data_IF_090629165253
#
_entry.id   IF_090629165253
#
_cell.length_a   1.000
_cell.length_b   1.000
_cell.length_c   1.000
_cell.angle_alpha   90.00
_cell.angle_beta   90.00
_cell.angle_gamma   90.00
#
_symmetry.space_group_name_H-M   'P 1'
#
loop_
_entity.id
_entity.type
_entity.pdbx_description
1 polymer ?
#
# COMPACT_ATOMS: atom_id res chain seq x y z
N UNK A 1 -15.19 -12.05 21.87
CA UNK A 1 -15.93 -13.48 21.57
C UNK A 1 -15.96 -13.98 22.87
N UNK A 2 -17.36 -15.43 23.48
CA UNK A 2 -17.09 -15.81 24.15
C UNK A 2 -17.60 -17.42 24.17
N UNK A 3 -16.92 -17.98 24.42
CA UNK A 3 -17.60 -19.70 24.34
C UNK A 3 -18.15 -20.06 25.85
N UNK A 4 -19.07 -20.53 26.04
CA UNK A 4 -19.60 -20.99 26.70
C UNK A 4 -19.79 -22.41 27.12
N UNK A 5 -19.12 -23.05 28.18
CA UNK A 5 -18.93 -24.45 28.03
C UNK A 5 -20.06 -25.34 29.77
N UNK A 6 -20.75 -26.38 28.98
CA UNK A 6 -21.95 -26.56 29.40
C UNK A 6 -21.64 -27.97 29.92
N UNK A 7 -21.79 -28.58 31.02
CA UNK A 7 -21.45 -30.02 31.53
C UNK A 7 -22.85 -30.02 32.18
N UNK A 8 -23.83 -31.28 31.78
CA UNK A 8 -25.02 -31.54 32.19
C UNK A 8 -25.51 -30.77 32.23
N UNK A 9 -26.04 -29.88 31.51
CA UNK A 9 -27.10 -28.87 30.51
C UNK A 9 -27.07 -27.79 31.92
N UNK A 10 -25.99 -27.84 32.63
CA UNK A 10 -25.39 -26.22 33.21
C UNK A 10 -23.97 -25.75 33.02
N UNK A 11 -24.52 -24.21 33.07
CA UNK A 11 -23.35 -23.65 32.57
C UNK A 11 -22.07 -23.45 33.78
N UNK A 12 -21.21 -24.43 33.45
CA UNK A 12 -19.62 -24.62 33.71
C UNK A 12 -18.97 -23.79 34.07
N UNK A 13 -18.43 -22.48 32.36
CA UNK A 13 -17.64 -21.93 32.75
C UNK A 13 -17.92 -20.83 31.45
N UNK A 14 -17.53 -19.48 31.01
CA UNK A 14 -17.58 -19.25 29.80
C UNK A 14 -15.84 -18.42 29.99
N UNK A 15 -15.29 -18.85 28.42
CA UNK A 15 -14.17 -18.20 28.28
C UNK A 15 -14.53 -17.27 27.41
N UNK A 16 -13.35 -16.40 27.66
CA UNK A 16 -13.68 -14.74 26.93
C UNK A 16 -11.98 -15.04 25.85
N UNK A 17 -12.40 -15.10 25.32
CA UNK A 17 -11.27 -14.73 23.99
C UNK A 17 -11.18 -13.28 23.31
N UNK A 18 -10.07 -12.97 23.63
CA UNK A 18 -9.65 -11.42 23.58
C UNK A 18 -8.65 -11.41 22.21
N UNK A 19 -9.01 -11.19 21.51
CA UNK A 19 -8.04 -10.72 20.44
C UNK A 19 -7.39 -9.07 20.33
N UNK A 20 -5.97 -9.07 20.96
CA UNK A 20 -5.60 -7.54 21.43
C UNK A 20 -5.57 -7.52 20.23
N UNK A 21 -5.73 -5.75 19.97
CA UNK A 21 -5.03 -4.90 18.89
C UNK A 21 -4.21 -5.10 18.62
N UNK A 22 -3.19 -4.62 17.47
CA UNK A 22 -1.62 -4.55 17.47
C UNK A 22 -1.44 -3.11 17.95
N UNK A 23 -0.36 -3.17 18.92
CA UNK A 23 0.17 -2.03 19.53
C UNK A 23 0.47 -0.32 18.50
N UNK A 24 0.76 -1.11 17.47
CA UNK A 24 1.23 -0.01 16.38
C UNK A 24 -0.40 0.85 15.30
N UNK A 25 -1.43 0.02 15.82
CA UNK A 25 -2.45 0.06 15.02
C UNK A 25 -3.12 1.67 14.54
N UNK A 26 -3.15 1.93 15.98
CA UNK A 26 -3.38 3.43 15.57
C UNK A 26 -2.32 4.64 15.01
N UNK A 27 -1.33 4.34 15.80
CA UNK A 27 0.00 5.33 14.71
C UNK A 27 0.32 4.84 13.34
N UNK A 28 -0.01 3.58 12.67
CA UNK A 28 -0.13 3.21 11.74
C UNK A 28 -1.15 4.23 10.60
N UNK A 29 -2.09 3.99 11.37
CA UNK A 29 -3.37 4.64 10.68
C UNK A 29 -2.93 6.20 10.49
N UNK A 30 -2.78 6.76 11.55
CA UNK A 30 -2.32 7.98 11.54
C UNK A 30 -0.88 8.12 10.17
N UNK A 31 0.12 7.41 10.27
CA UNK A 31 1.66 7.54 9.39
C UNK A 31 0.70 7.53 8.01
N UNK A 32 -0.33 6.48 7.46
CA UNK A 32 -1.13 6.55 6.37
C UNK A 32 -2.14 7.35 6.18
N UNK A 33 -2.22 8.33 6.95
CA UNK A 33 -3.12 9.91 6.51
C UNK A 33 -1.50 10.96 6.52
N UNK A 34 -0.86 10.78 7.20
CA UNK A 34 0.59 12.10 6.68
C UNK A 34 1.39 11.41 5.69
N UNK A 35 0.86 10.27 4.97
CA UNK A 35 1.81 9.99 3.69
C UNK A 35 0.95 9.98 2.39
N UNK A 36 -0.71 10.85 2.76
CA UNK A 36 -1.45 11.23 1.88
C UNK A 36 -2.92 10.33 1.24
N UNK A 37 -2.94 9.68 2.22
CA UNK A 37 -4.58 8.44 2.39
C UNK A 37 -5.24 9.33 2.43
N UNK A 38 -6.78 9.61 1.89
CA UNK A 38 -7.56 10.82 2.06
C UNK A 38 -8.72 10.02 3.16
N UNK A 39 -8.27 8.64 3.58
CA UNK A 39 -9.27 8.31 4.29
C UNK A 39 -8.68 6.61 4.31
N UNK A 40 -9.06 5.88 5.65
CA UNK A 40 -8.70 4.71 6.04
C UNK A 40 -9.88 4.19 6.41
N UNK A 41 -10.54 2.99 5.54
CA UNK A 41 -11.32 2.00 5.76
C UNK A 41 -11.36 0.93 6.34
N UNK A 42 -12.08 0.65 7.83
CA UNK A 42 -11.84 -0.90 8.17
C UNK A 42 -13.81 -1.90 7.56
N UNK A 43 -12.99 -2.56 7.33
CA UNK A 43 -14.25 -3.84 6.77
C UNK A 43 -14.00 -5.30 7.73
N UNK A 44 -15.25 -5.47 8.30
CA UNK A 44 -14.53 -6.59 8.94
C UNK A 44 -16.20 -7.46 9.18
N UNK A 45 -15.96 -8.46 9.18
CA UNK A 45 -17.08 -9.90 9.65
C UNK A 45 -17.59 -9.66 11.26
N UNK A 46 -17.12 -9.34 11.71
CA UNK A 46 -17.59 -8.61 13.31
C UNK A 46 -18.64 -8.21 13.60
N UNK A 47 -18.98 -8.56 14.77
CA UNK A 47 -20.77 -7.87 14.97
C UNK A 47 -20.35 -6.16 15.24
N UNK A 48 -21.48 -5.16 14.58
CA UNK A 48 -21.57 -3.74 14.86
C UNK A 48 -20.45 -3.29 16.29
N UNK A 49 -20.92 -3.84 17.13
CA UNK A 49 -20.42 -3.47 18.29
C UNK A 49 -18.94 -3.63 18.54
N UNK A 50 -18.43 -4.66 18.45
CA UNK A 50 -16.97 -4.62 18.40
C UNK A 50 -15.96 -4.30 17.54
N UNK A 51 -16.98 -4.07 16.04
CA UNK A 51 -16.08 -3.22 15.23
C UNK A 51 -16.14 -1.84 15.21
N UNK A 52 -17.05 -0.91 15.84
CA UNK A 52 -16.99 0.34 15.85
C UNK A 52 -16.30 0.46 17.55
N UNK A 53 -15.79 -0.67 18.07
CA UNK A 53 -14.96 -0.32 19.52
C UNK A 53 -13.48 0.13 19.05
N UNK A 54 -13.37 -0.97 18.16
CA UNK A 54 -11.57 -1.45 17.44
C UNK A 54 -11.81 0.21 16.58
N UNK A 55 -12.73 0.39 15.34
CA UNK A 55 -12.80 1.49 14.54
C UNK A 55 -12.01 2.80 15.23
N UNK A 56 -12.73 3.04 16.87
CA UNK A 56 -12.44 3.96 17.54
C UNK A 56 -11.10 4.01 18.54
N UNK A 57 -11.14 2.92 18.57
CA UNK A 57 -9.46 3.02 19.15
C UNK A 57 -7.99 3.40 18.12
N UNK A 58 -8.59 2.63 17.07
CA UNK A 58 -7.70 2.61 15.76
C UNK A 58 -7.44 4.20 15.37
N UNK A 59 -8.55 4.51 14.98
CA UNK A 59 -9.30 6.17 14.53
C UNK A 59 -8.63 6.13 12.58
N UNK A 60 -9.63 4.95 12.47
CA UNK A 60 -10.14 5.10 11.16
C UNK A 60 -11.21 5.98 10.74
N UNK A 61 -11.11 6.61 9.33
CA UNK A 61 -12.36 7.52 9.07
C UNK A 61 -14.01 6.72 9.07
N UNK A 62 -13.56 5.25 8.57
CA UNK A 62 -15.02 4.67 8.66
C UNK A 62 -15.14 3.18 8.90
N UNK A 63 -16.50 2.68 9.13
CA UNK A 63 -16.09 1.26 10.14
C UNK A 63 -17.17 0.36 9.26
N UNK A 64 -17.37 -1.07 8.37
CA UNK A 64 -18.01 -1.17 8.22
C UNK A 64 -18.37 -2.83 8.37
N UNK A 65 -19.34 -3.05 9.32
CA UNK A 65 -19.27 -4.50 10.13
C UNK A 65 -20.29 -5.22 9.46
N UNK A 66 -20.20 -6.60 10.02
CA UNK A 66 -20.92 -8.00 9.59
C UNK A 66 -20.90 -7.76 7.84
N UNK A 67 -19.81 -7.47 7.55
CA UNK A 67 -19.59 -7.78 6.18
C UNK A 67 -19.20 -8.79 5.10
N UNK A 68 -19.73 -9.34 4.59
CA UNK A 68 -19.37 -10.19 3.37
C UNK A 68 -18.10 -10.86 2.90
N UNK A 69 -17.26 -11.47 1.77
CA UNK A 69 -16.22 -11.28 1.16
C UNK A 69 -16.47 -10.77 0.38
N UNK A 70 -18.14 -11.06 -0.01
CA UNK A 70 -18.53 -10.64 -1.87
C UNK A 70 -19.00 -8.85 -1.83
N UNK A 71 -19.11 -8.69 -0.30
CA UNK A 71 -19.84 -6.96 -0.43
C UNK A 71 -18.85 -6.25 -0.22
N UNK A 72 -17.35 -6.32 0.08
CA UNK A 72 -15.93 -5.97 0.17
C UNK A 72 -15.59 -6.07 -1.06
N UNK A 73 -16.04 -6.87 -2.00
CA UNK A 73 -15.69 -6.48 -3.54
C UNK A 73 -16.81 -5.11 -4.00
N UNK A 74 -17.93 -5.54 -3.94
CA UNK A 74 -19.06 -4.23 -4.38
C UNK A 74 -18.50 -3.42 -3.64
N UNK A 75 -18.17 -2.92 -2.50
CA UNK A 75 -17.80 -1.92 -1.85
C UNK A 75 -16.81 -1.12 -2.53
N UNK A 76 -15.55 -2.10 -2.71
CA UNK A 76 -14.29 -1.22 -3.49
C UNK A 76 -14.68 -0.84 -5.28
N UNK A 77 -15.71 -1.77 -6.03
CA UNK A 77 -15.99 -0.94 -7.49
C UNK A 77 -17.00 0.62 -7.08
N UNK A 78 -18.16 0.14 -5.95
CA UNK A 78 -18.63 1.24 -6.09
C UNK A 78 -17.54 2.72 -5.64
N UNK A 79 -16.66 2.37 -4.96
CA UNK A 79 -15.67 3.29 -4.75
C UNK A 79 -14.82 3.78 -5.74
N UNK A 80 -14.51 2.84 -6.59
CA UNK A 80 -13.69 3.02 -7.68
C UNK A 80 -14.52 3.79 -8.87
N UNK A 81 -15.78 3.86 -9.03
CA UNK A 81 -17.08 4.18 -9.82
C UNK A 81 -17.30 5.76 -9.43
N UNK A 82 -17.07 6.24 -8.19
CA UNK A 82 -16.48 7.44 -7.74
C UNK A 82 -15.55 8.18 -8.14
N UNK A 83 -14.40 7.92 -9.01
CA UNK A 83 -13.40 8.02 -9.23
C UNK A 83 -12.20 7.51 -7.95
N UNK A 84 -12.22 6.79 -7.15
CA UNK A 84 -11.34 7.17 -6.05
C UNK A 84 -10.30 5.80 -6.95
N UNK A 85 -8.97 6.14 -6.63
CA UNK A 85 -7.97 5.17 -6.38
C UNK A 85 -8.26 4.32 -4.91
N UNK A 86 -8.05 3.01 -4.64
CA UNK A 86 -8.50 2.21 -3.86
C UNK A 86 -7.28 1.54 -3.55
N UNK A 87 -6.90 1.28 -3.15
CA UNK A 87 -5.86 0.09 -1.67
C UNK A 87 -6.79 -0.66 -1.06
N UNK A 88 -6.55 -2.32 -1.30
CA UNK A 88 -7.25 -2.92 -0.54
C UNK A 88 -6.24 -3.64 0.42
N UNK A 89 -6.22 -4.08 1.49
CA UNK A 89 -5.12 -5.03 2.28
C UNK A 89 -5.93 -5.95 2.86
N UNK A 90 -5.94 -7.15 3.07
CA UNK A 90 -5.86 -8.26 3.63
C UNK A 90 -5.26 -9.18 4.04
N UNK A 91 -5.76 -10.84 4.09
CA UNK A 91 -4.65 -11.77 4.27
C UNK A 91 -4.91 -12.89 3.28
N UNK A 92 -5.65 -12.14 2.20
CA UNK A 92 -5.45 -12.91 0.97
C UNK A 92 -6.43 -14.32 0.75
N UNK A 93 -6.82 -15.01 2.04
CA UNK A 93 -7.48 -16.15 2.03
C UNK A 93 -8.87 -15.79 2.00
N UNK A 94 -9.98 -15.28 2.75
CA UNK A 94 -10.99 -14.58 2.58
C UNK A 94 -11.18 -13.49 1.50
N UNK A 95 -10.33 -12.56 1.33
CA UNK A 95 -10.23 -11.57 0.99
C UNK A 95 -9.90 -11.66 -0.68
N UNK A 96 -9.68 -12.53 -0.96
CA UNK A 96 -9.46 -12.47 -2.63
C UNK A 96 -10.24 -11.73 -3.60
N UNK A 97 -11.43 -11.69 -3.27
CA UNK A 97 -12.20 -10.97 -4.10
C UNK A 97 -11.92 -9.87 -4.37
N UNK A 98 -11.92 -9.36 -2.98
CA UNK A 98 -11.70 -8.10 -3.09
C UNK A 98 -10.42 -7.53 -3.10
N UNK A 99 -9.09 -8.15 -2.87
CA UNK A 99 -8.15 -7.59 -3.63
C UNK A 99 -7.45 -7.33 -4.78
N UNK A 100 -8.13 -8.78 -5.40
CA UNK A 100 -8.42 -8.26 -7.35
C UNK A 100 -9.28 -7.39 -7.74
N UNK A 101 -10.15 -6.68 -7.01
CA UNK A 101 -10.97 -5.69 -7.78
C UNK A 101 -10.23 -4.52 -7.34
N UNK A 102 -9.56 -3.97 -6.56
CA UNK A 102 -8.82 -2.90 -5.91
C UNK A 102 -7.64 -2.85 -7.09
N UNK A 103 -7.44 -1.14 -6.96
CA UNK A 103 -6.47 -0.90 -7.88
C UNK A 103 -5.22 -1.30 -7.74
N UNK A 104 -4.87 -1.45 -6.06
CA UNK A 104 -3.61 -2.09 -5.92
C UNK A 104 -4.15 -2.73 -4.95
N UNK A 105 -3.76 -4.66 -4.87
CA UNK A 105 -4.48 -5.62 -4.00
C UNK A 105 -3.21 -5.72 -2.97
N UNK A 106 -2.65 -5.76 -1.30
CA UNK A 106 -2.10 -5.89 -1.02
C UNK A 106 -2.37 -7.06 -0.11
N UNK A 107 -1.36 -8.37 0.06
CA UNK A 107 -1.52 -9.04 0.82
C UNK A 107 -0.89 -8.85 1.94
N UNK A 108 -1.19 -8.84 3.82
CA UNK A 108 -0.06 -8.95 4.40
C UNK A 108 -0.09 -10.95 5.00
N UNK A 109 0.40 -11.26 4.70
CA UNK A 109 0.70 -12.61 4.88
C UNK A 109 1.82 -13.46 5.38
N UNK A 110 1.98 -13.95 6.47
CA UNK A 110 3.23 -14.48 7.17
C UNK A 110 3.99 -16.16 6.09
N UNK A 111 2.75 -16.60 5.44
CA UNK A 111 2.98 -17.58 4.77
C UNK A 111 1.98 -18.57 3.56
N UNK A 112 0.56 -17.85 3.48
CA UNK A 112 -0.37 -18.23 2.59
C UNK A 112 -0.12 -18.13 0.96
N UNK A 113 0.34 -19.22 0.28
CA UNK A 113 0.82 -19.25 -0.83
C UNK A 113 -0.32 -18.54 -2.15
N UNK A 114 -1.85 -18.93 -1.62
CA UNK A 114 -2.96 -18.57 -2.40
C UNK A 114 -2.45 -16.76 -1.96
N UNK A 115 -2.40 -16.21 -1.38
CA UNK A 115 -2.28 -14.70 -1.22
C UNK A 115 -1.24 -14.25 -2.08
N UNK A 116 -0.27 -14.71 -2.31
CA UNK A 116 0.54 -14.38 -3.45
C UNK A 116 0.23 -14.42 -5.22
N UNK A 117 -0.71 -15.60 -5.34
CA UNK A 117 -1.12 -15.53 -6.72
C UNK A 117 -2.22 -14.80 -6.58
N UNK A 118 -2.67 -13.67 -5.66
CA UNK A 118 -3.79 -13.14 -6.19
C UNK A 118 -3.82 -11.34 -5.70
N UNK A 119 -2.74 -11.57 -4.84
CA UNK A 119 -2.56 -10.02 -4.37
C UNK A 119 -1.48 -9.24 -5.30
N UNK A 120 -1.48 -7.97 -6.11
CA UNK A 120 -0.68 -7.82 -6.71
C UNK A 120 1.28 -7.16 -5.80
N UNK A 121 0.75 -7.13 -4.54
CA UNK A 121 2.05 -7.38 -3.67
C UNK A 121 1.95 -8.11 -2.37
N UNK A 122 2.83 -8.77 -2.05
CA UNK A 122 2.90 -9.53 -0.93
C UNK A 122 3.95 -8.71 -0.28
N UNK A 123 3.29 -8.58 1.56
CA UNK A 123 3.82 -7.98 2.59
C UNK A 123 4.12 -9.27 3.85
N UNK A 124 5.34 -9.48 3.69
CA UNK A 124 5.34 -10.83 4.79
C UNK A 124 6.11 -9.93 6.27
N UNK A 125 5.49 -8.84 6.68
CA UNK A 125 5.80 -8.78 7.63
C UNK A 125 4.51 -8.63 8.48
N UNK A 126 4.47 -8.52 9.77
CA UNK A 126 3.61 -8.72 10.87
C UNK A 126 3.25 -7.03 11.00
N UNK A 127 4.17 -6.02 10.93
CA UNK A 127 4.33 -4.80 11.42
C UNK A 127 3.27 -4.37 10.21
N UNK A 128 2.53 -3.19 10.56
CA UNK A 128 1.78 -2.34 9.82
C UNK A 128 2.20 -1.03 9.33
N UNK A 129 3.31 -0.49 9.65
CA UNK A 129 4.33 0.52 9.25
C UNK A 129 5.15 0.18 7.48
N UNK A 130 4.88 -1.57 7.64
CA UNK A 130 5.70 -2.16 6.19
C UNK A 130 4.55 -0.81 4.95
N UNK A 131 3.32 -0.90 5.50
CA UNK A 131 2.01 -0.51 4.71
C UNK A 131 2.56 1.28 3.88
N UNK A 132 2.83 1.49 5.34
CA UNK A 132 3.67 3.61 5.60
C UNK A 132 4.89 3.07 4.22
N UNK A 133 5.82 2.51 4.62
CA UNK A 133 7.22 2.33 4.18
C UNK A 133 7.03 1.99 2.49
N UNK A 134 6.18 1.28 2.23
CA UNK A 134 5.42 1.14 0.81
C UNK A 134 5.11 1.98 0.24
N UNK A 135 4.13 2.75 0.93
CA UNK A 135 3.60 3.70 -0.11
C UNK A 135 4.80 5.22 0.15
N UNK A 136 5.56 5.37 0.74
CA UNK A 136 6.56 6.58 0.66
C UNK A 136 7.96 5.61 -0.60
N UNK A 137 7.92 4.69 -0.66
CA UNK A 137 9.00 4.18 -1.61
C UNK A 137 8.40 4.26 -2.56
N UNK A 138 7.00 4.07 -3.11
CA UNK A 138 6.18 4.24 -4.19
C UNK A 138 5.80 5.82 -4.49
N UNK A 139 5.91 6.76 -3.52
CA UNK A 139 6.31 7.96 -4.23
C UNK A 139 7.38 8.68 -4.40
N UNK A 140 8.38 8.12 -3.45
CA UNK A 140 10.16 8.52 -4.01
C UNK A 140 10.17 7.94 -5.40
N UNK A 141 9.67 7.02 -5.74
CA UNK A 141 9.95 6.26 -6.87
C UNK A 141 9.07 7.40 -7.99
N UNK A 142 7.88 7.41 -8.09
CA UNK A 142 7.48 7.98 -8.73
C UNK A 142 7.92 9.34 -9.36
N UNK A 143 8.08 10.48 -8.10
CA UNK A 143 9.16 11.36 -8.00
C UNK A 143 10.93 11.21 -9.08
N UNK A 144 10.92 10.31 -8.41
CA UNK A 144 12.42 9.82 -9.84
C UNK A 144 12.27 9.77 -10.83
N UNK A 145 11.27 8.90 -11.21
CA UNK A 145 10.85 8.45 -12.69
C UNK A 145 10.46 10.18 -13.72
N UNK A 146 9.29 10.52 -12.79
CA UNK A 146 9.07 12.32 -13.52
C UNK A 146 10.35 12.95 -13.75
N UNK A 147 11.09 12.78 -12.82
CA UNK A 147 12.38 13.88 -12.61
C UNK A 147 13.40 13.55 -14.00
N UNK A 148 13.36 12.01 -14.06
CA UNK A 148 14.05 11.78 -14.94
C UNK A 148 13.80 11.43 -16.28
N UNK A 149 12.12 11.83 -16.23
CA UNK A 149 11.68 11.94 -17.73
C UNK A 149 11.70 12.91 -18.42
N UNK A 150 11.16 14.34 -17.13
CA UNK A 150 11.70 15.88 -17.59
C UNK A 150 12.59 15.90 -17.93
N UNK A 151 13.76 15.09 -17.29
CA UNK A 151 15.03 15.98 -18.08
C UNK A 151 15.50 15.38 -19.11
N UNK A 152 14.89 14.48 -19.53
CA UNK A 152 15.22 13.30 -20.52
C UNK A 152 14.99 13.76 -21.40
N UNK A 153 13.43 14.19 -21.73
CA UNK A 153 13.01 15.12 -23.29
C UNK A 153 13.46 16.30 -22.90
N UNK A 154 13.68 17.30 -21.46
CA UNK A 154 14.24 18.20 -21.95
C UNK A 154 15.38 18.33 -22.79
N UNK A 155 16.28 17.44 -22.41
CA UNK A 155 17.53 17.43 -22.91
C UNK A 155 17.66 17.05 -24.16
N UNK A 156 17.09 16.07 -23.98
CA UNK A 156 16.98 15.87 -26.15
C UNK A 156 16.46 16.64 -27.22
N UNK A 157 15.16 17.65 -26.33
CA UNK A 157 15.02 18.21 -27.29
C UNK A 157 15.73 19.87 -27.49
N UNK A 158 16.62 19.89 -26.60
CA UNK A 158 17.59 20.91 -26.60
C UNK A 158 18.74 20.75 -27.64
N UNK A 159 19.17 19.10 -27.28
CA UNK A 159 20.50 18.47 -28.55
C UNK A 159 19.73 18.91 -29.81
N UNK A 160 18.68 18.49 -29.62
CA UNK A 160 17.51 18.58 -31.26
C UNK A 160 18.00 20.06 -31.91
N UNK A 161 17.58 20.72 -31.13
CA UNK A 161 17.11 22.40 -31.27
C UNK A 161 18.72 23.20 -31.85
N UNK A 162 19.59 22.73 -30.56
CA UNK A 162 21.05 22.76 -31.18
C UNK A 162 21.47 22.40 -32.59
N UNK A 163 21.53 21.10 -32.59
CA UNK A 163 21.88 20.45 -33.81
C UNK A 163 20.99 20.98 -35.22
N UNK A 164 19.86 21.75 -35.28
CA UNK A 164 18.96 22.14 -36.33
C UNK A 164 19.47 23.54 -36.71
N UNK A 165 19.93 24.63 -35.28
CA UNK A 165 20.78 25.53 -35.55
C UNK A 165 22.20 25.31 -35.97
N UNK A 166 22.47 24.00 -35.97
CA UNK A 166 24.06 24.20 -36.57
C UNK A 166 25.34 24.30 -35.59
N UNK A 167 25.24 24.54 -34.19
CA UNK A 167 25.39 24.60 -33.18
C UNK A 167 26.41 23.22 -32.69
N UNK A 168 25.42 22.20 -32.61
CA UNK A 168 26.14 21.36 -32.68
C UNK A 168 26.45 19.84 -33.32
N UNK A 169 27.51 19.54 -33.82
CA UNK A 169 27.84 18.34 -34.80
C UNK A 169 27.31 17.22 -34.01
N UNK A 170 26.69 16.20 -34.99
CA UNK A 170 26.00 14.80 -35.03
C UNK A 170 26.49 14.21 -33.90
N UNK A 171 27.48 14.40 -34.11
CA UNK A 171 28.75 12.85 -33.39
C UNK A 171 28.58 13.23 -32.04
N UNK A 172 28.88 14.88 -31.81
CA UNK A 172 28.96 15.73 -29.97
C UNK A 172 27.49 15.00 -29.72
N UNK A 173 26.48 15.57 -30.12
CA UNK A 173 24.89 15.23 -29.90
C UNK A 173 24.78 14.13 -29.38
N UNK A 174 25.08 12.94 -30.11
CA UNK A 174 24.72 11.81 -30.12
C UNK A 174 25.83 11.29 -28.57
N UNK A 175 27.31 11.82 -28.37
CA UNK A 175 28.00 11.54 -27.65
C UNK A 175 27.68 12.31 -26.05
N UNK A 176 26.58 12.88 -26.08
CA UNK A 176 26.19 13.64 -24.93
C UNK A 176 24.46 12.94 -24.43
N UNK A 177 23.89 12.82 -26.03
CA UNK A 177 22.71 11.75 -25.54
C UNK A 177 23.11 10.27 -24.53
N UNK A 178 23.96 9.71 -25.03
CA UNK A 178 24.42 8.41 -24.69
C UNK A 178 24.82 8.65 -23.31
N UNK A 179 26.01 9.91 -23.10
CA UNK A 179 26.39 10.72 -21.41
C UNK A 179 25.64 10.56 -20.93
N UNK A 180 24.35 11.09 -21.26
CA UNK A 180 23.43 11.68 -20.51
C UNK A 180 22.57 10.10 -19.71
N UNK A 181 21.92 9.29 -21.30
CA UNK A 181 21.44 8.31 -20.22
C UNK A 181 22.31 7.11 -19.09
N UNK A 182 23.53 7.24 -19.70
CA UNK A 182 24.44 6.76 -18.54
C UNK A 182 24.11 7.32 -17.02
N UNK A 183 24.65 8.36 -17.28
CA UNK A 183 24.45 9.80 -15.92
C UNK A 183 22.76 9.13 -15.14
N UNK A 184 21.80 9.59 -16.16
CA UNK A 184 20.68 8.68 -15.55
C UNK A 184 20.74 7.37 -14.66
N UNK A 185 21.04 6.10 -15.80
CA UNK A 185 21.17 4.95 -15.56
C UNK A 185 21.67 4.54 -13.76
N UNK A 186 23.00 5.02 -13.72
CA UNK A 186 23.84 5.35 -12.41
C UNK A 186 23.02 6.34 -11.26
N UNK A 187 22.32 7.31 -11.62
CA UNK A 187 21.59 7.80 -11.01
C UNK A 187 20.32 6.99 -10.04
N UNK A 188 19.54 6.20 -11.07
CA UNK A 188 18.37 5.36 -10.70
C UNK A 188 19.23 4.09 -9.93
N UNK A 189 20.31 3.47 -9.94
CA UNK A 189 20.88 2.68 -9.38
C UNK A 189 21.06 3.07 -7.81
N UNK A 190 20.82 4.16 -7.17
CA UNK A 190 20.82 4.78 -5.63
C UNK A 190 19.83 4.23 -5.23
N UNK A 191 19.59 4.10 -3.62
CA UNK A 191 18.47 3.79 -2.84
C UNK A 191 17.62 5.21 -3.09
N UNK A 192 16.26 4.46 -3.22
CA UNK A 192 15.42 5.61 -2.89
C UNK A 192 14.93 6.09 -1.53
N UNK A 193 15.08 5.75 -0.38
CA UNK A 193 14.81 5.84 0.96
C UNK A 193 16.01 6.09 1.76
N UNK A 194 16.17 7.20 2.60
CA UNK A 194 17.54 7.38 3.33
C UNK A 194 17.26 5.91 4.78
N UNK A 195 18.54 6.09 4.34
CA UNK A 195 19.23 4.52 5.43
C UNK A 195 18.37 4.75 6.78
N UNK A 196 18.59 5.97 7.55
CA UNK A 196 17.55 6.60 8.65
C UNK A 196 16.51 6.17 8.82
N UNK A 197 15.05 6.48 7.74
CA UNK A 197 14.04 5.97 7.54
C UNK A 197 13.74 4.18 7.91
N UNK A 198 14.89 3.72 7.34
CA UNK A 198 14.59 2.28 7.54
C UNK A 198 14.97 1.60 8.70
N UNK A 199 16.10 2.13 9.38
CA UNK A 199 16.45 1.81 10.73
C UNK A 199 15.43 2.03 12.18
N UNK A 200 14.37 3.03 11.80
CA UNK A 200 12.94 3.46 12.51
C UNK A 200 11.95 1.85 12.51
N UNK A 201 12.34 0.91 11.30
CA UNK A 201 11.05 0.34 11.16
C UNK A 201 11.73 -1.38 11.69
N UNK A 202 13.03 -1.53 12.32
CA UNK A 202 13.52 -2.44 12.63
C UNK A 202 13.10 -2.31 14.38
#
# INVERSE_FOLDING_TARGET
SHLYLCIDGELAAVICIHDPLRREAREAVRALHESGFANVVMMTGDNRRTAEAVAAEVGVDAVYAEVLPEDKAAFIRQEKAKGHTVIMVGDGVNDSPALSEADAGIAISTGAAIAREIADITVSSEDLFALVTLRRLSQALMERIHGSYRFIVGFNLTLIALGVAGVLPPTTSALLHNGSTLGISLRNMTDLLDKEENTRNK
#
